data_IF_718086921661
#
_entry.id   IF_718086921661
#
_cell.length_a   1.000
_cell.length_b   1.000
_cell.length_c   1.000
_cell.angle_alpha   90.00
_cell.angle_beta   90.00
_cell.angle_gamma   90.00
#
_symmetry.space_group_name_H-M   'P 1'
#
loop_
_entity.id
_entity.type
_entity.pdbx_description
1 polymer ?
#
# COMPACT_ATOMS: atom_id res chain seq x y z
N UNK A 1 -16.68 -5.33 67.02
CA UNK A 1 -15.54 -5.15 66.80
C UNK A 1 -14.51 -6.08 65.85
N UNK A 2 -13.81 -5.42 65.09
CA UNK A 2 -12.81 -6.64 64.45
C UNK A 2 -13.13 -7.28 63.25
N UNK A 3 -12.82 -7.48 62.02
CA UNK A 3 -12.37 -8.04 60.69
C UNK A 3 -11.69 -8.65 61.19
N UNK A 4 -12.29 -9.44 60.08
CA UNK A 4 -10.38 -10.66 59.59
C UNK A 4 -11.34 -10.63 57.93
N UNK A 5 -10.22 -9.96 57.01
CA UNK A 5 -10.65 -10.26 55.52
C UNK A 5 -9.16 -11.31 55.45
N UNK A 6 -9.82 -12.38 54.71
CA UNK A 6 -8.29 -13.13 53.79
C UNK A 6 -9.22 -13.51 52.54
N UNK A 7 -8.83 -13.00 51.32
CA UNK A 7 -8.97 -13.52 50.07
C UNK A 7 -7.97 -13.51 49.60
N UNK A 8 -7.54 -14.56 49.55
CA UNK A 8 -5.80 -15.05 48.82
C UNK A 8 -6.11 -16.52 47.85
N UNK A 9 -7.03 -16.38 46.63
CA UNK A 9 -6.49 -17.80 45.68
C UNK A 9 -6.09 -16.76 44.60
N UNK A 10 -4.56 -17.17 44.64
CA UNK A 10 -3.73 -17.05 43.94
C UNK A 10 -3.98 -17.75 42.94
N UNK A 11 -4.35 -17.81 41.72
CA UNK A 11 -4.39 -18.93 40.58
C UNK A 11 -3.77 -18.48 39.65
N UNK A 12 -2.64 -18.57 39.41
CA UNK A 12 -1.70 -18.09 38.08
C UNK A 12 -2.15 -19.24 36.79
N UNK A 13 -3.02 -18.77 35.79
CA UNK A 13 -2.86 -19.86 34.65
C UNK A 13 -2.79 -18.85 33.27
N UNK A 14 -1.34 -19.31 32.84
CA UNK A 14 -0.66 -19.04 31.35
C UNK A 14 -1.15 -18.34 30.56
N UNK A 15 -0.55 -17.15 29.75
CA UNK A 15 -0.65 -16.66 28.73
C UNK A 15 -1.38 -17.89 27.64
N UNK A 16 -2.03 -16.49 26.89
CA UNK A 16 -1.73 -16.88 25.41
C UNK A 16 -1.46 -15.45 24.66
N UNK A 17 -0.82 -15.48 23.49
CA UNK A 17 -0.17 -14.85 22.92
C UNK A 17 -1.64 -14.61 21.77
N UNK A 18 -2.20 -13.93 21.44
CA UNK A 18 -2.94 -13.47 20.12
C UNK A 18 -2.07 -11.85 19.98
N UNK A 19 -1.01 -12.27 19.21
CA UNK A 19 -0.12 -10.78 18.61
C UNK A 19 -0.79 -11.36 17.10
N UNK A 20 -2.12 -10.99 16.96
CA UNK A 20 -2.47 -10.80 15.26
C UNK A 20 -1.26 -10.10 14.63
N UNK A 21 -0.67 -10.81 13.98
CA UNK A 21 0.52 -10.02 12.60
C UNK A 21 0.60 -8.86 12.59
N UNK A 22 1.04 -7.31 13.30
CA UNK A 22 1.77 -6.72 12.97
C UNK A 22 3.43 -7.06 12.53
N UNK A 23 3.47 -7.93 11.00
CA UNK A 23 4.33 -8.04 10.07
C UNK A 23 4.60 -6.63 10.00
N UNK A 24 5.39 -5.86 11.19
CA UNK A 24 6.17 -4.72 10.96
C UNK A 24 8.00 -5.68 10.67
N UNK A 25 7.42 -6.21 9.46
CA UNK A 25 8.76 -6.72 8.80
C UNK A 25 9.55 -4.69 8.17
N UNK A 26 10.03 -4.43 9.39
CA UNK A 26 10.58 -2.69 8.95
C UNK A 26 12.09 -3.85 8.25
N UNK A 27 11.84 -4.42 7.16
CA UNK A 27 12.96 -4.29 6.42
C UNK A 27 13.80 -2.87 5.92
N UNK A 28 15.13 -2.66 6.12
CA UNK A 28 15.97 -2.09 5.45
C UNK A 28 15.81 -2.71 4.68
N UNK A 29 14.46 -2.94 3.71
CA UNK A 29 14.27 -3.18 1.79
C UNK A 29 14.27 -2.37 0.87
N UNK A 30 14.49 -2.22 0.05
CA UNK A 30 14.26 -0.79 -0.68
C UNK A 30 13.05 -1.06 -1.27
N UNK A 31 11.94 -0.12 -0.85
CA UNK A 31 10.46 -0.27 -1.18
C UNK A 31 10.55 -0.82 -2.85
N UNK A 32 9.82 -1.71 -3.11
CA UNK A 32 9.81 -2.38 -4.80
C UNK A 32 8.09 -2.52 -4.80
N UNK A 33 8.50 -2.48 -6.35
CA UNK A 33 6.52 -2.15 -7.16
C UNK A 33 5.74 -3.61 -6.54
N UNK A 34 6.87 -4.59 -6.30
CA UNK A 34 6.08 -5.72 -5.93
C UNK A 34 5.78 -5.73 -4.33
N UNK A 35 6.28 -5.19 -3.12
CA UNK A 35 6.26 -5.65 -1.75
C UNK A 35 4.91 -4.33 -1.40
N UNK A 36 5.37 -3.42 -2.33
CA UNK A 36 3.97 -2.33 -2.34
C UNK A 36 2.37 -2.82 -2.61
N UNK A 37 2.51 -3.63 -3.74
CA UNK A 37 1.35 -4.27 -4.68
C UNK A 37 0.90 -5.38 -3.47
N UNK A 38 1.72 -6.01 -2.48
CA UNK A 38 1.29 -7.09 -1.67
C UNK A 38 0.40 -6.12 -0.64
N UNK A 39 1.09 -4.93 -0.39
CA UNK A 39 0.63 -4.48 0.77
C UNK A 39 -0.50 -3.96 0.75
N UNK A 40 -1.09 -3.14 -1.04
CA UNK A 40 -2.14 -3.06 -1.52
C UNK A 40 -3.13 -4.24 -1.22
N UNK A 41 -2.95 -5.44 -1.11
CA UNK A 41 -3.74 -6.64 -1.35
C UNK A 41 -4.03 -6.99 -0.04
N UNK A 42 -3.44 -6.83 0.99
CA UNK A 42 -3.43 -7.07 2.17
C UNK A 42 -4.13 -6.33 3.04
N UNK A 43 -4.12 -4.75 2.47
CA UNK A 43 -4.87 -3.95 2.75
C UNK A 43 -6.80 -4.39 1.87
N UNK A 44 -6.78 -5.26 1.81
CA UNK A 44 -8.16 -5.73 0.84
C UNK A 44 -8.76 -4.58 -0.11
N UNK A 45 -7.64 -4.12 -1.11
CA UNK A 45 -8.21 -2.97 -2.22
C UNK A 45 -7.81 -3.61 -3.29
N UNK A 46 -6.49 -3.98 -3.25
CA UNK A 46 -5.81 -5.21 -4.47
C UNK A 46 -6.11 -6.32 -4.76
N UNK A 47 -6.14 -7.32 -5.65
CA UNK A 47 -6.08 -8.07 -5.88
C UNK A 47 -5.14 -8.68 -6.67
N UNK A 48 -4.60 -10.35 -7.76
CA UNK A 48 -3.59 -10.28 -8.14
C UNK A 48 -2.80 -9.47 -9.26
N UNK A 49 -1.83 -9.20 -7.87
CA UNK A 49 -0.36 -7.77 -8.39
C UNK A 49 0.37 -9.10 -8.82
N UNK A 50 0.52 -8.71 -10.51
CA UNK A 50 1.68 -9.27 -11.11
C UNK A 50 2.36 -8.20 -12.23
N UNK A 51 3.91 -8.27 -12.35
CA UNK A 51 4.69 -7.60 -13.14
C UNK A 51 3.32 -7.66 -14.59
N UNK A 52 4.44 -6.24 -15.14
CA UNK A 52 3.46 -5.77 -16.12
C UNK A 52 5.20 -4.82 -17.14
N UNK A 53 4.60 -4.74 -18.31
CA UNK A 53 5.29 -4.27 -19.25
C UNK A 53 5.47 -2.34 -18.81
N UNK A 54 6.57 -1.81 -18.32
CA UNK A 54 6.20 -0.53 -18.48
C UNK A 54 6.12 0.40 -20.07
N UNK A 55 5.20 0.99 -19.97
CA UNK A 55 4.58 1.48 -21.67
C UNK A 55 3.64 2.82 -21.61
N UNK A 56 3.09 3.33 -22.45
CA UNK A 56 2.45 4.93 -21.91
C UNK A 56 3.10 5.75 -21.10
N UNK A 57 1.85 6.11 -20.45
CA UNK A 57 2.34 6.86 -18.91
C UNK A 57 3.65 6.20 -18.16
N UNK A 58 3.97 5.25 -18.55
CA UNK A 58 4.59 4.58 -17.47
C UNK A 58 5.80 3.99 -17.77
N UNK A 59 6.32 4.90 -18.99
CA UNK A 59 7.08 4.41 -20.14
C UNK A 59 8.59 4.54 -19.34
N UNK A 60 8.62 5.50 -18.55
CA UNK A 60 9.86 5.91 -17.89
C UNK A 60 10.38 5.23 -16.52
N UNK A 61 9.45 3.76 -16.21
CA UNK A 61 9.35 3.35 -15.09
C UNK A 61 10.25 2.19 -15.30
N UNK A 62 11.28 1.45 -14.13
CA UNK A 62 12.29 0.62 -14.36
C UNK A 62 11.68 -0.65 -14.03
N UNK A 63 10.15 -0.81 -13.36
CA UNK A 63 9.79 -1.84 -13.08
C UNK A 63 8.03 -1.54 -12.68
N UNK A 64 7.28 -2.32 -13.50
CA UNK A 64 5.60 -2.02 -13.02
C UNK A 64 5.15 -3.43 -12.57
N UNK A 65 4.40 -3.24 -11.65
CA UNK A 65 3.14 -4.51 -11.43
C UNK A 65 1.91 -3.57 -11.01
N UNK A 66 0.76 -4.46 -11.91
CA UNK A 66 -0.56 -4.17 -12.25
C UNK A 66 -1.69 -4.95 -11.24
N UNK A 67 -2.51 -4.41 -10.38
CA UNK A 67 -3.36 -5.29 -9.67
C UNK A 67 -4.75 -4.94 -10.15
N UNK A 68 -5.48 -5.98 -9.78
CA UNK A 68 -7.32 -5.58 -10.27
C UNK A 68 -8.01 -4.87 -9.16
N UNK A 69 -8.81 -4.41 -8.95
CA UNK A 69 -9.70 -3.47 -7.96
C UNK A 69 -11.14 -4.40 -8.39
N UNK A 70 -11.29 -4.86 -6.58
CA UNK A 70 -12.26 -6.23 -6.92
C UNK A 70 -13.75 -5.25 -6.53
N UNK A 71 -13.43 -3.81 -5.38
CA UNK A 71 -14.69 -3.22 -5.49
C UNK A 71 -14.58 -2.43 -6.66
N UNK A 72 -14.10 -2.32 -8.07
CA UNK A 72 -14.12 -2.13 -9.02
C UNK A 72 -14.24 -2.39 -10.42
N UNK A 73 -15.53 -3.41 -11.08
CA UNK A 73 -15.44 -4.24 -11.82
C UNK A 73 -14.46 -4.13 -13.21
N UNK A 74 -13.56 -4.31 -13.79
CA UNK A 74 -12.96 -4.59 -15.05
C UNK A 74 -11.81 -3.17 -14.86
N UNK A 75 -11.88 -2.36 -13.79
CA UNK A 75 -10.41 -1.50 -13.32
C UNK A 75 -9.49 -2.00 -12.81
N UNK A 76 -8.26 -1.22 -12.79
CA UNK A 76 -6.95 -1.92 -12.38
C UNK A 76 -6.20 -0.80 -11.40
N UNK A 77 -5.26 -0.96 -11.22
CA UNK A 77 -3.75 -0.30 -10.41
C UNK A 77 -2.90 -0.90 -10.82
N UNK A 78 -1.56 0.49 -10.79
CA UNK A 78 -0.50 0.00 -11.25
C UNK A 78 0.09 1.14 -10.02
N UNK A 79 1.81 0.07 -9.75
CA UNK A 79 2.82 -0.07 -9.12
C UNK A 79 3.75 0.83 -9.93
N UNK A 80 4.40 1.64 -9.99
CA UNK A 80 6.21 1.52 -10.89
C UNK A 80 7.07 2.07 -9.81
N UNK A 81 8.23 2.15 -10.31
CA UNK A 81 9.24 2.37 -8.97
C UNK A 81 10.17 3.05 -10.69
N UNK A 82 11.00 3.86 -10.21
CA UNK A 82 12.10 4.92 -10.80
C UNK A 82 13.53 4.23 -10.04
N UNK A 83 14.38 4.62 -11.25
CA UNK A 83 15.70 4.77 -10.82
C UNK A 83 16.46 5.76 -10.90
N UNK A 84 15.68 7.00 -11.82
CA UNK A 84 16.02 8.02 -11.84
C UNK A 84 14.72 8.88 -11.42
N UNK A 85 15.21 10.36 -10.64
CA UNK A 85 14.28 11.13 -9.63
C UNK A 85 13.32 12.02 -10.71
N UNK A 86 14.12 12.44 -11.67
CA UNK A 86 13.90 13.41 -13.00
C UNK A 86 12.66 12.92 -14.17
N UNK A 87 12.97 11.33 -13.99
CA UNK A 87 11.43 10.09 -14.73
C UNK A 87 10.19 10.35 -13.72
N UNK A 88 10.55 10.02 -12.51
CA UNK A 88 9.66 9.82 -11.49
C UNK A 88 8.67 11.01 -11.72
N UNK A 89 10.00 12.49 -11.55
CA UNK A 89 9.20 14.03 -11.63
C UNK A 89 7.79 13.97 -12.65
N UNK A 90 8.78 13.62 -14.19
CA UNK A 90 8.10 13.78 -15.20
C UNK A 90 7.19 13.19 -15.68
N UNK A 91 6.82 11.76 -14.89
CA UNK A 91 6.14 10.74 -14.81
C UNK A 91 4.68 11.62 -14.13
N UNK A 92 5.13 12.02 -12.58
CA UNK A 92 4.05 12.42 -11.41
C UNK A 92 3.38 13.32 -12.59
N UNK A 93 3.94 14.49 -13.03
CA UNK A 93 3.50 15.30 -13.87
C UNK A 93 2.69 15.21 -14.66
N UNK A 94 3.25 14.33 -16.01
CA UNK A 94 2.30 13.38 -16.72
C UNK A 94 1.33 12.89 -16.45
N UNK A 95 0.82 11.97 -15.64
CA UNK A 95 -0.06 11.41 -14.77
C UNK A 95 -1.15 13.29 -13.82
N UNK A 96 -0.47 14.12 -13.50
CA UNK A 96 -1.32 14.76 -13.33
C UNK A 96 -1.83 16.04 -14.34
N UNK A 97 -1.06 16.20 -15.52
CA UNK A 97 -1.88 16.71 -16.79
C UNK A 97 -2.92 15.86 -17.52
N UNK A 98 -2.33 14.66 -17.17
CA UNK A 98 -3.55 13.30 -18.15
C UNK A 98 -4.71 13.53 -16.80
N UNK A 99 -5.41 14.29 -15.86
CA UNK A 99 -5.59 14.05 -14.49
C UNK A 99 -7.28 13.60 -15.00
N UNK A 100 -7.64 14.12 -15.95
CA UNK A 100 -9.60 13.72 -16.72
C UNK A 100 -9.24 12.55 -17.41
N UNK A 101 -8.54 11.86 -17.69
CA UNK A 101 -8.29 10.54 -17.76
C UNK A 101 -7.49 9.54 -16.78
N UNK A 102 -7.44 9.83 -15.52
CA UNK A 102 -6.31 8.74 -14.94
C UNK A 102 -7.20 8.70 -13.49
N UNK A 103 -8.08 9.35 -13.43
CA UNK A 103 -8.88 9.40 -12.43
C UNK A 103 -8.25 10.37 -10.95
N UNK A 104 -8.59 10.44 -9.43
CA UNK A 104 -8.21 11.27 -8.48
C UNK A 104 -6.89 10.19 -8.06
N UNK A 105 -6.92 9.16 -7.83
CA UNK A 105 -5.91 8.47 -7.36
C UNK A 105 -4.75 8.16 -7.30
N UNK A 106 -3.88 8.87 -7.01
CA UNK A 106 -2.44 9.22 -7.70
C UNK A 106 -1.56 9.16 -6.45
N UNK A 107 -0.60 8.57 -6.22
CA UNK A 107 -0.10 9.00 -5.07
C UNK A 107 1.94 8.64 -5.40
N UNK A 108 2.43 9.43 -4.41
CA UNK A 108 3.77 9.02 -4.98
C UNK A 108 4.90 9.27 -3.89
N UNK A 109 5.99 8.36 -3.35
CA UNK A 109 7.23 8.38 -2.67
C UNK A 109 8.03 8.67 -3.49
N UNK A 110 8.77 10.10 -3.00
CA UNK A 110 9.45 10.67 -3.86
C UNK A 110 11.19 10.39 -3.18
N UNK A 111 11.14 9.74 -2.20
CA UNK A 111 12.12 9.15 -1.17
C UNK A 111 11.99 7.55 -1.80
N UNK A 112 11.50 7.19 -2.10
CA UNK A 112 11.27 5.37 -2.68
C UNK A 112 11.25 5.30 -4.26
N UNK A 113 11.10 6.52 -4.42
CA UNK A 113 11.03 6.93 -6.12
C UNK A 113 9.87 5.92 -6.66
N UNK A 114 8.60 5.54 -5.72
CA UNK A 114 7.17 4.60 -6.18
C UNK A 114 6.05 5.34 -6.47
N UNK A 115 5.69 5.13 -7.67
CA UNK A 115 4.32 5.76 -8.03
C UNK A 115 3.32 4.58 -8.25
N UNK A 116 2.10 5.11 -7.47
CA UNK A 116 1.02 4.47 -7.49
C UNK A 116 -0.29 5.35 -8.53
N UNK A 117 -0.88 4.57 -9.47
CA UNK A 117 -1.73 5.41 -10.34
C UNK A 117 -3.39 3.82 -10.46
N UNK A 118 -4.15 4.75 -9.63
CA UNK A 118 -5.67 3.45 -9.74
C UNK A 118 -6.50 4.01 -10.27
N UNK A 119 -7.16 3.57 -11.61
CA UNK A 119 -7.82 4.08 -11.82
C UNK A 119 -9.24 4.61 -11.73
N UNK A 120 -10.45 5.36 -12.28
CA UNK A 120 -11.41 5.67 -11.70
C UNK A 120 -12.43 4.59 -10.71
N UNK A 121 -12.94 5.02 -9.78
CA UNK A 121 -14.01 4.23 -8.97
C UNK A 121 -14.23 3.80 -7.59
N UNK A 122 -12.40 3.83 -7.44
CA UNK A 122 -11.85 3.26 -6.40
C UNK A 122 -12.68 4.80 -5.00
N UNK A 123 -13.39 3.66 -3.84
CA UNK A 123 -13.56 4.71 -3.03
C UNK A 123 -12.28 5.98 -2.36
N UNK A 124 -12.97 6.92 -1.68
CA UNK A 124 -12.47 7.70 -0.96
C UNK A 124 -11.58 7.31 0.33
N UNK A 125 -11.62 6.70 0.95
CA UNK A 125 -11.30 5.63 2.26
C UNK A 125 -10.41 4.58 1.86
N UNK A 126 -10.77 3.90 0.28
CA UNK A 126 -9.67 2.88 0.04
C UNK A 126 -8.79 3.48 -0.34
N UNK A 127 -8.81 4.73 -1.25
CA UNK A 127 -7.65 5.56 -2.11
C UNK A 127 -6.87 6.08 -0.54
N UNK A 128 -7.49 6.58 0.37
CA UNK A 128 -6.82 6.76 1.37
C UNK A 128 -5.77 5.70 1.93
N UNK A 129 -6.51 5.00 1.80
CA UNK A 129 -5.86 3.74 2.95
C UNK A 129 -4.29 3.14 1.66
N UNK A 130 -4.38 3.28 0.94
CA UNK A 130 -3.39 3.47 -0.40
C UNK A 130 -2.36 4.31 -0.56
N UNK A 131 -2.73 5.58 0.05
CA UNK A 131 -1.72 6.66 -0.09
C UNK A 131 -0.70 6.78 1.55
N UNK A 132 -1.72 6.11 2.35
CA UNK A 132 -0.90 5.62 4.03
C UNK A 132 -0.01 4.85 3.62
N UNK A 133 -0.17 3.76 2.45
CA UNK A 133 0.96 2.95 2.33
C UNK A 133 2.33 3.85 1.63
N UNK A 134 1.69 4.39 0.66
CA UNK A 134 2.78 5.25 -0.03
C UNK A 134 3.42 6.10 0.89
N UNK A 135 2.89 7.01 1.50
CA UNK A 135 3.30 8.06 2.37
C UNK A 135 4.16 7.71 3.62
N UNK A 136 4.47 6.43 4.29
CA UNK A 136 4.98 5.91 5.04
C UNK A 136 6.62 4.64 4.14
N UNK A 137 6.76 4.67 3.07
CA UNK A 137 7.56 4.21 2.31
C UNK A 137 9.22 5.39 2.39
#
# INVERSE_FOLDING_TARGET
>A
MNSLKIFASVSATAALLLAAGCSSDSSDGVATPESVCAQIEDAGIGENCAPGDPGGLAVAATEKYDFDLPSVPGERGTVMIFDDADQYRKTVKSYADAAILAGPHRYGSEDALIFVQINEGLSSSDGQKVKDIVDSL
#
